data_IF_178805924059
#
_entry.id   IF_178805924059
#
_cell.length_a   1.000
_cell.length_b   1.000
_cell.length_c   1.000
_cell.angle_alpha   90.00
_cell.angle_beta   90.00
_cell.angle_gamma   90.00
#
_symmetry.space_group_name_H-M   'P 1'
#
loop_
_entity.id
_entity.type
_entity.pdbx_description
1 polymer ?
#
# COMPACT_ATOMS: atom_id res chain seq x y z
N UNK A 1 11.36 -15.31 -6.59
CA UNK A 1 11.07 -14.29 -7.30
C UNK A 1 12.09 -13.23 -7.79
N UNK A 2 12.26 -12.83 -8.68
CA UNK A 2 13.00 -11.32 -8.76
C UNK A 2 12.62 -10.50 -7.82
N UNK A 3 12.97 -9.56 -7.32
CA UNK A 3 12.46 -8.15 -6.12
C UNK A 3 12.09 -7.09 -7.24
N UNK A 4 11.00 -7.09 -7.41
CA UNK A 4 10.57 -5.71 -7.72
C UNK A 4 10.63 -5.06 -6.42
N UNK A 5 10.19 -3.14 -7.88
CA UNK A 5 9.98 -2.22 -6.86
C UNK A 5 8.41 -1.54 -6.68
N UNK A 6 8.36 -1.19 -6.00
CA UNK A 6 6.42 -0.28 -6.03
C UNK A 6 7.09 1.20 -5.53
N UNK A 7 7.43 2.50 -6.05
CA UNK A 7 6.74 4.04 -5.27
C UNK A 7 5.54 4.16 -4.99
N UNK A 8 5.16 5.09 -4.25
CA UNK A 8 4.05 6.29 -4.12
C UNK A 8 4.51 7.13 -4.74
N UNK A 9 3.45 8.16 -6.06
CA UNK A 9 3.55 9.22 -6.58
C UNK A 9 2.16 10.36 -6.06
N UNK A 10 2.88 10.70 -5.45
CA UNK A 10 2.24 11.70 -4.47
C UNK A 10 1.33 12.68 -5.69
N UNK A 11 2.07 13.25 -6.68
CA UNK A 11 1.31 14.21 -7.94
C UNK A 11 1.04 13.70 -8.55
N UNK A 12 0.70 12.39 -9.27
CA UNK A 12 0.00 11.25 -10.27
C UNK A 12 -0.91 10.96 -9.13
N UNK A 13 -1.40 11.18 -7.92
CA UNK A 13 -2.13 9.89 -7.59
C UNK A 13 -2.24 8.62 -7.53
N UNK A 14 -1.10 7.93 -7.83
CA UNK A 14 -0.81 6.26 -7.97
C UNK A 14 0.34 5.60 -7.50
N UNK A 15 0.30 4.64 -7.65
CA UNK A 15 1.34 3.92 -7.36
C UNK A 15 2.22 3.49 -8.36
N UNK A 16 3.42 2.89 -8.72
CA UNK A 16 3.94 2.52 -9.84
C UNK A 16 4.84 1.33 -9.76
N UNK A 17 4.81 0.17 -10.58
CA UNK A 17 5.59 -0.81 -10.04
C UNK A 17 6.58 -0.97 -11.09
N UNK A 18 8.00 -1.30 -10.97
CA UNK A 18 9.01 -1.37 -11.78
C UNK A 18 9.43 -2.59 -11.70
N UNK A 19 9.07 -3.98 -12.79
CA UNK A 19 9.70 -4.73 -12.80
C UNK A 19 10.77 -5.66 -12.98
N UNK A 20 11.53 -6.45 -12.28
CA UNK A 20 13.19 -6.33 -12.52
C UNK A 20 13.22 -7.52 -13.38
N UNK A 21 14.05 -7.30 -14.50
CA UNK A 21 13.87 -8.06 -15.57
C UNK A 21 14.97 -9.10 -15.23
N UNK A 22 16.10 -9.10 -14.11
CA UNK A 22 16.67 -9.95 -13.69
C UNK A 22 18.31 -9.68 -13.98
N UNK A 23 18.18 -8.82 -14.71
CA UNK A 23 19.72 -8.00 -15.86
C UNK A 23 20.31 -7.10 -14.51
N UNK A 24 19.92 -6.82 -13.82
CA UNK A 24 19.95 -5.66 -12.65
C UNK A 24 19.51 -4.33 -13.31
N UNK A 25 18.43 -4.65 -14.37
CA UNK A 25 17.61 -3.28 -14.85
C UNK A 25 15.77 -3.74 -14.21
N UNK A 26 15.44 -2.63 -14.46
CA UNK A 26 13.99 -2.56 -14.37
C UNK A 26 13.17 -2.23 -15.44
N UNK A 27 11.89 -2.78 -15.95
CA UNK A 27 11.27 -2.76 -16.88
C UNK A 27 10.59 -0.95 -16.91
N UNK A 28 10.12 -0.83 -17.39
CA UNK A 28 9.05 0.78 -17.65
C UNK A 28 7.47 0.56 -16.81
N UNK A 29 7.62 1.67 -15.66
CA UNK A 29 6.94 1.74 -15.29
C UNK A 29 5.41 1.30 -15.34
N UNK A 30 4.98 0.86 -14.94
CA UNK A 30 3.12 0.32 -14.39
C UNK A 30 2.22 0.67 -13.29
N UNK A 31 1.44 2.15 -13.42
CA UNK A 31 1.10 2.97 -12.55
C UNK A 31 -0.35 2.31 -12.46
N UNK A 32 -0.70 2.11 -11.11
CA UNK A 32 -1.79 2.11 -10.69
C UNK A 32 -2.64 2.84 -9.82
N UNK A 33 -4.16 3.54 -10.24
CA UNK A 33 -4.64 4.34 -9.69
C UNK A 33 -4.41 4.08 -7.94
N UNK A 34 -4.27 5.06 -7.58
CA UNK A 34 -4.60 4.59 -5.91
C UNK A 34 -6.00 5.72 -5.12
N UNK A 35 -7.13 6.43 -6.09
CA UNK A 35 -7.73 7.17 -6.34
C UNK A 35 -7.86 8.53 -6.43
N UNK A 36 -8.97 9.24 -7.01
CA UNK A 36 -8.79 11.02 -6.80
C UNK A 36 -8.81 11.66 -5.94
N UNK A 37 -7.33 12.27 -6.51
CA UNK A 37 -7.11 13.37 -5.14
C UNK A 37 -6.35 12.29 -4.03
N UNK A 38 -5.71 11.15 -4.00
CA UNK A 38 -4.99 10.02 -3.01
C UNK A 38 -4.18 10.84 -2.59
N UNK A 39 -2.94 11.21 -3.04
CA UNK A 39 -1.79 12.09 -3.20
C UNK A 39 -0.88 10.57 -1.95
N UNK A 40 -0.55 9.10 -2.49
CA UNK A 40 0.34 8.43 -2.09
C UNK A 40 1.51 8.93 -0.88
N UNK A 41 1.67 8.58 0.32
CA UNK A 41 2.66 9.32 0.50
C UNK A 41 4.16 8.02 1.08
N UNK A 42 3.16 6.70 1.55
CA UNK A 42 3.57 5.73 1.11
C UNK A 42 3.17 4.55 1.36
N UNK A 43 4.20 3.49 1.05
CA UNK A 43 3.84 2.50 0.44
C UNK A 43 4.52 1.13 1.60
N UNK A 44 4.02 -0.16 1.77
CA UNK A 44 4.49 -1.22 2.14
C UNK A 44 3.85 -2.08 1.70
N UNK A 45 4.20 -3.42 1.64
CA UNK A 45 4.21 -4.84 1.10
C UNK A 45 4.14 -5.59 1.73
N UNK A 46 2.83 -6.80 1.86
CA UNK A 46 2.55 -7.58 2.97
C UNK A 46 1.25 -9.11 2.18
N UNK A 47 1.01 -9.81 2.35
CA UNK A 47 -0.12 -10.48 2.59
C UNK A 47 -1.30 -10.50 3.22
N UNK A 48 -1.88 -9.12 2.96
CA UNK A 48 -3.62 -8.79 3.28
C UNK A 48 -4.59 -9.46 2.68
N UNK A 49 -4.39 -10.87 2.02
CA UNK A 49 -5.73 -11.51 1.95
C UNK A 49 -5.24 -12.96 1.81
N UNK A 50 -4.57 -13.61 2.78
CA UNK A 50 -3.84 -14.89 2.92
C UNK A 50 -3.41 -15.44 2.28
N UNK A 51 -3.43 -15.41 1.00
CA UNK A 51 -3.04 -15.59 -0.20
C UNK A 51 -1.76 -16.40 -0.67
N UNK A 52 -0.94 -15.84 0.06
CA UNK A 52 0.56 -16.49 0.25
C UNK A 52 1.43 -15.22 -0.56
N UNK A 53 0.42 -14.57 -1.44
CA UNK A 53 1.32 -13.41 -2.32
C UNK A 53 1.14 -12.19 -1.63
N UNK A 54 2.05 -11.72 -2.30
CA UNK A 54 2.62 -9.85 -1.84
C UNK A 54 1.49 -9.21 -2.41
N UNK A 55 0.50 -8.20 -1.76
CA UNK A 55 -0.42 -7.21 -1.95
C UNK A 55 0.55 -5.87 -1.67
N UNK A 56 -0.06 -5.07 -1.72
CA UNK A 56 0.28 -3.47 -1.61
C UNK A 56 -0.42 -2.35 -1.00
N UNK A 57 -0.24 -1.99 0.20
CA UNK A 57 -0.87 -0.79 0.80
C UNK A 57 -0.08 0.69 1.17
N UNK A 58 -1.14 1.42 0.34
CA UNK A 58 -0.70 3.04 0.25
C UNK A 58 -0.96 3.63 1.56
N UNK A 59 -0.78 4.56 2.15
CA UNK A 59 -0.94 5.06 3.00
C UNK A 59 -1.08 7.04 1.65
N UNK A 60 -3.16 7.29 2.18
CA UNK A 60 -3.51 8.32 1.17
C UNK A 60 -3.76 9.54 2.05
N UNK A 61 -2.74 10.65 1.86
CA UNK A 61 -2.90 11.90 2.49
C UNK A 61 -3.83 12.46 2.49
N UNK A 62 -3.92 12.43 1.01
CA UNK A 62 -5.56 13.21 0.51
C UNK A 62 -6.76 12.96 0.38
N UNK A 63 -7.11 11.56 0.88
CA UNK A 63 -8.37 10.89 0.71
C UNK A 63 -8.64 10.41 2.49
N UNK A 64 -7.24 10.23 3.45
CA UNK A 64 -7.77 9.92 4.91
C UNK A 64 -7.99 8.59 4.87
N UNK A 65 -7.38 7.78 3.91
CA UNK A 65 -7.57 6.47 4.18
C UNK A 65 -6.39 6.02 3.93
N UNK A 66 -6.19 4.51 4.12
CA UNK A 66 -5.35 3.29 3.39
C UNK A 66 -6.04 3.17 2.00
N UNK A 67 -5.23 2.54 0.96
CA UNK A 67 -5.58 1.40 0.16
C UNK A 67 -4.90 0.20 0.18
N UNK A 68 -5.64 -0.94 -0.08
CA UNK A 68 -4.29 -2.11 -0.48
C UNK A 68 -5.32 -2.65 -2.03
N UNK A 69 -3.69 -2.86 -2.47
CA UNK A 69 -3.63 -3.19 -4.18
C UNK A 69 -3.63 -4.93 -3.69
N UNK A 70 -4.32 -5.68 -4.39
CA UNK A 70 -4.68 -7.10 -4.01
C UNK A 70 -4.09 -7.76 -5.73
N UNK A 71 -2.72 -8.79 -5.51
CA UNK A 71 -2.18 -9.19 -6.10
C UNK A 71 -3.02 -10.69 -6.51
N UNK A 72 -3.26 -10.08 -8.02
CA UNK A 72 -3.71 -11.20 -9.08
C UNK A 72 -2.85 -12.46 -9.40
N UNK A 73 -1.30 -12.96 -9.01
CA UNK A 73 -0.69 -13.52 -9.37
C UNK A 73 -0.28 -14.13 -10.68
N UNK A 74 -0.77 -12.87 -11.57
CA UNK A 74 -0.73 -12.81 -12.87
C UNK A 74 0.75 -11.88 -13.05
N UNK A 75 1.36 -11.16 -12.62
CA UNK A 75 1.86 -9.89 -12.59
C UNK A 75 1.10 -8.67 -12.61
N UNK A 76 -0.30 -8.84 -12.10
CA UNK A 76 -1.14 -7.33 -12.08
C UNK A 76 -1.34 -7.72 -10.75
N UNK A 77 -1.88 -6.30 -10.28
CA UNK A 77 -3.11 -5.83 -9.30
C UNK A 77 -4.24 -5.22 -9.14
N UNK A 78 -5.16 -5.65 -8.73
CA UNK A 78 -6.53 -5.66 -8.62
C UNK A 78 -6.75 -3.77 -8.20
N UNK A 79 -7.97 -3.72 -8.93
CA UNK A 79 -8.25 -2.22 -8.64
C UNK A 79 -8.06 -1.80 -6.36
N UNK A 80 -7.63 -0.90 -6.26
CA UNK A 80 -7.57 -1.03 -4.84
C UNK A 80 -9.08 -0.95 -3.94
N UNK A 81 -8.57 -1.41 -2.68
CA UNK A 81 -9.86 -0.92 -1.97
C UNK A 81 -9.23 0.31 -0.75
N UNK A 82 -10.17 0.92 -0.45
CA UNK A 82 -9.71 2.14 0.30
C UNK A 82 -10.35 1.39 1.82
N UNK A 83 -9.71 1.71 3.06
CA UNK A 83 -10.21 1.69 4.38
C UNK A 83 -10.05 2.85 5.37
N UNK A 84 -10.97 3.25 5.54
CA UNK A 84 -10.88 4.87 5.98
C UNK A 84 -10.07 4.29 7.75
N UNK A 85 -9.20 5.67 7.23
CA UNK A 85 -8.29 5.54 8.65
C UNK A 85 -8.52 7.11 9.58
N UNK A 86 -9.77 7.23 9.42
CA UNK A 86 -10.50 8.39 10.06
C UNK A 86 -10.61 9.64 9.11
N UNK A 87 -11.54 10.66 9.71
CA UNK A 87 -11.74 11.98 8.79
C UNK A 87 -10.77 12.97 9.64
N UNK A 88 -10.04 13.67 8.84
CA UNK A 88 -8.71 14.62 9.43
C UNK A 88 -7.68 13.56 9.61
N UNK A 89 -7.26 12.51 8.94
CA UNK A 89 -6.38 11.44 9.76
C UNK A 89 -4.75 11.50 8.64
N UNK A 90 -5.13 12.12 7.22
CA UNK A 90 -4.03 12.23 6.77
C UNK A 90 -2.67 11.80 7.24
N UNK A 91 -2.91 10.14 6.77
CA UNK A 91 -2.11 9.14 6.80
C UNK A 91 -0.84 9.16 6.12
N UNK A 92 0.03 9.56 6.66
CA UNK A 92 1.36 9.88 6.00
C UNK A 92 2.67 8.88 5.94
N UNK A 93 2.60 7.66 6.47
CA UNK A 93 3.55 6.45 6.51
C UNK A 93 2.79 5.37 6.84
N UNK A 94 2.84 4.25 6.39
CA UNK A 94 2.82 2.80 6.98
C UNK A 94 3.69 1.68 6.95
N UNK A 95 3.58 1.04 7.85
CA UNK A 95 4.37 -0.27 8.22
C UNK A 95 3.66 -1.37 8.81
N UNK A 96 4.16 -2.78 8.62
CA UNK A 96 3.20 -3.78 8.52
C UNK A 96 3.83 -4.54 9.47
N UNK A 97 2.97 -5.43 9.88
CA UNK A 97 3.63 -6.89 10.62
C UNK A 97 2.63 -7.23 11.98
N UNK A 98 2.94 -8.31 12.30
CA UNK A 98 1.46 -9.18 13.35
C UNK A 98 1.84 -8.16 14.56
N UNK A 99 1.06 -7.00 15.01
CA UNK A 99 1.10 -6.14 15.36
C UNK A 99 0.00 -6.85 16.72
N UNK A 100 -1.16 -7.80 16.54
CA UNK A 100 -1.65 -8.67 17.88
C UNK A 100 -1.28 -9.42 18.09
N UNK A 101 -0.64 -10.56 17.82
CA UNK A 101 -0.25 -11.80 17.56
C UNK A 101 -0.77 -12.89 17.21
N UNK A 102 -1.76 -12.68 16.09
CA UNK A 102 -2.63 -13.73 15.91
C UNK A 102 -1.95 -14.37 14.41
N UNK A 103 -0.89 -13.95 13.90
CA UNK A 103 -0.09 -14.25 13.15
C UNK A 103 -0.34 -14.06 11.87
N UNK A 104 -1.03 -12.80 11.60
CA UNK A 104 -1.45 -12.70 10.21
C UNK A 104 -0.64 -10.93 10.51
N UNK A 105 -0.65 -10.81 8.58
CA UNK A 105 -0.04 -9.47 8.65
C UNK A 105 -1.17 -7.76 8.92
N UNK A 106 -0.45 -7.47 9.71
CA UNK A 106 -1.62 -5.84 10.14
C UNK A 106 -0.98 -5.03 9.57
N UNK A 107 -1.57 -3.36 9.43
CA UNK A 107 -1.29 -2.50 9.18
C UNK A 107 -1.30 -1.23 10.52
N UNK A 108 -0.43 -0.13 10.23
CA UNK A 108 -0.36 0.53 11.22
C UNK A 108 0.31 1.84 10.52
N UNK A 109 -0.75 3.08 10.73
CA UNK A 109 -0.01 4.29 9.97
C UNK A 109 -0.11 5.36 11.17
N UNK A 110 0.95 6.31 10.46
CA UNK A 110 1.04 7.49 11.11
C UNK A 110 0.26 8.60 10.61
N UNK A 111 -0.41 9.34 11.60
CA UNK A 111 -1.75 9.74 11.12
C UNK A 111 -0.89 11.79 11.45
N UNK A 112 -1.29 12.68 10.58
CA UNK A 112 -0.25 13.58 10.98
C UNK A 112 -1.39 14.72 11.02
N UNK A 113 -2.70 14.49 10.67
CA UNK A 113 -3.68 15.40 10.48
C UNK A 113 -4.47 15.49 12.01
N UNK A 114 -4.43 13.76 12.98
CA UNK A 114 -5.24 13.77 13.54
C UNK A 114 -3.77 13.51 15.26
N UNK A 115 -2.65 13.54 14.68
CA UNK A 115 -1.28 13.52 16.04
C UNK A 115 -1.61 12.07 16.56
N UNK A 116 -1.99 11.02 15.46
CA UNK A 116 -2.20 9.65 16.19
C UNK A 116 -1.69 8.26 15.43
N UNK A 117 -1.69 7.11 15.80
CA UNK A 117 -1.71 6.03 15.07
C UNK A 117 -2.49 5.11 14.35
N UNK A 118 -3.05 4.72 13.52
CA UNK A 118 -3.81 3.77 13.02
C UNK A 118 -3.85 2.66 13.05
N UNK A 119 -4.60 1.77 13.55
CA UNK A 119 -4.32 0.00 13.63
C UNK A 119 -5.16 -0.39 13.08
N UNK A 120 -4.57 -1.37 11.55
CA UNK A 120 -6.10 -1.93 10.99
C UNK A 120 -5.35 -3.51 11.01
N UNK A 121 -6.13 -4.24 12.07
CA UNK A 121 -6.18 -5.48 12.18
C UNK A 121 -6.41 -6.81 11.26
N UNK A 122 -6.00 -7.93 10.53
CA UNK A 122 -6.36 -8.54 9.85
C UNK A 122 -7.48 -9.55 10.33
N UNK A 123 -8.48 -9.64 10.09
CA UNK A 123 -9.06 -10.52 11.29
C UNK A 123 -9.41 -11.97 10.41
#
# INVERSE_FOLDING_TARGET
>A
GKNDIVTANYGTNNIAIFVNNGTGTFATQVPYDAGSSSQPTGVAVGDFNGDGKNDIVTANYGTNNIAIFVNNGTGTFATQVPYDAGSSSQPYSVAVGDFDGDGKIDIVTTNSGTSNIGVFLQM
#
